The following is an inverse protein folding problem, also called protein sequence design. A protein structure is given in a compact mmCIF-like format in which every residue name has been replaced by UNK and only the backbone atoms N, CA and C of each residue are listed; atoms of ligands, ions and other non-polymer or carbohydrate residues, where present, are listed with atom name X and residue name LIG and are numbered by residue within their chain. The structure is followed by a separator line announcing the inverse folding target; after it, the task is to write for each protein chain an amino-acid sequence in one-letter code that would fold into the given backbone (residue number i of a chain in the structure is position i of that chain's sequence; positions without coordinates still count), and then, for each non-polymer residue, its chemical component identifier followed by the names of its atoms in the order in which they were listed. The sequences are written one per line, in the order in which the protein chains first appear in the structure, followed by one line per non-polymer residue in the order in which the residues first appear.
data_IF_734111227262
#
_entry.id   IF_734111227262
#
_cell.length_a   1.000
_cell.length_b   1.000
_cell.length_c   1.000
_cell.angle_alpha   90.00
_cell.angle_beta   90.00
_cell.angle_gamma   90.00
#
_symmetry.space_group_name_H-M   'P 1'
#
loop_
_entity.id
_entity.type
_entity.pdbx_description
1 polymer ?
#
# COMPACT_ATOMS: atom_id res chain seq x y z
N UNK A 1 -8.58 8.94 -4.31
CA UNK A 1 -8.37 7.21 -4.01
C UNK A 1 -9.75 6.36 -4.63
N UNK A 2 -9.51 5.38 -5.86
CA UNK A 2 -10.82 5.08 -5.60
C UNK A 2 -11.06 3.52 -4.74
N UNK A 3 -12.70 3.06 -4.77
CA UNK A 3 -13.06 2.03 -4.14
C UNK A 3 -12.47 1.01 -4.04
N UNK A 4 -11.75 0.57 -5.19
CA UNK A 4 -11.35 -0.58 -5.22
C UNK A 4 -9.96 -1.03 -4.36
N UNK A 5 -9.09 0.26 -4.67
CA UNK A 5 -8.03 0.61 -3.89
C UNK A 5 -8.14 0.61 -2.47
N UNK A 6 -9.49 1.39 -2.05
CA UNK A 6 -9.40 0.95 -0.31
C UNK A 6 -9.82 -0.41 0.22
N UNK A 7 -10.65 -1.20 -0.42
CA UNK A 7 -11.05 -2.63 -0.07
C UNK A 7 -10.22 -3.35 -0.14
N UNK A 8 -8.83 -3.22 -1.41
CA UNK A 8 -7.85 -3.94 -0.99
C UNK A 8 -6.88 -3.14 0.11
N UNK A 9 -6.52 -2.20 0.39
CA UNK A 9 -6.17 -1.83 1.27
C UNK A 9 -6.72 -2.66 3.21
N UNK A 10 -7.92 -2.30 3.14
CA UNK A 10 -8.33 -3.03 4.39
C UNK A 10 -8.08 -4.09 4.48
N UNK A 11 -8.74 -5.14 3.42
CA UNK A 11 -8.08 -6.68 3.18
C UNK A 11 -7.13 -6.91 3.64
N UNK A 12 -6.20 -6.04 2.62
CA UNK A 12 -4.79 -6.18 3.31
C UNK A 12 -3.87 -6.32 4.51
N UNK A 13 -4.62 -4.88 5.38
CA UNK A 13 -4.52 -4.81 6.88
C UNK A 13 -5.01 -6.12 7.73
N UNK A 14 -6.17 -6.75 7.18
CA UNK A 14 -7.08 -7.45 7.96
C UNK A 14 -5.96 -9.19 7.99
N UNK A 15 -6.10 -9.42 6.56
CA UNK A 15 -4.80 -10.49 6.35
C UNK A 15 -3.63 -10.55 6.67
N UNK A 16 -2.54 -9.46 6.51
CA UNK A 16 -1.51 -9.33 7.40
C UNK A 16 -1.28 -8.75 8.61
N UNK A 17 -2.69 -8.61 9.71
CA UNK A 17 -2.38 -7.70 11.01
C UNK A 17 -1.52 -7.01 10.84
N UNK A 18 -1.64 -5.84 9.68
CA UNK A 18 -0.89 -4.48 10.02
C UNK A 18 -1.66 -3.64 10.99
N UNK A 19 -0.85 -2.79 11.79
CA UNK A 19 -1.16 -2.16 12.86
C UNK A 19 -1.37 -0.47 12.10
N UNK A 20 -2.15 0.37 12.73
CA UNK A 20 -2.20 1.62 11.72
C UNK A 20 -1.05 2.61 11.35
N UNK A 21 0.16 2.26 12.12
CA UNK A 21 1.07 2.95 11.38
C UNK A 21 2.18 2.28 10.13
N UNK A 22 1.25 0.81 9.67
CA UNK A 22 1.85 0.27 8.72
C UNK A 22 0.89 0.66 8.11
N UNK A 23 -0.56 1.08 7.89
CA UNK A 23 -1.32 1.25 7.23
C UNK A 23 -1.02 2.77 6.50
N UNK A 24 -0.38 3.74 7.63
CA UNK A 24 -0.02 4.93 6.92
C UNK A 24 1.26 5.02 5.89
N UNK A 25 2.05 4.49 6.31
CA UNK A 25 3.26 3.80 5.63
C UNK A 25 3.05 3.61 4.18
N UNK A 26 2.26 2.32 4.07
CA UNK A 26 1.37 2.29 2.83
C UNK A 26 0.99 3.10 2.03
N UNK A 27 0.15 3.55 2.41
CA UNK A 27 -0.17 4.84 2.01
C UNK A 27 0.66 5.93 1.45
N UNK A 28 1.63 6.09 2.20
CA UNK A 28 2.91 7.19 1.76
C UNK A 28 3.34 6.19 0.19
N UNK A 29 3.48 5.37 0.32
CA UNK A 29 4.46 4.66 -0.57
C UNK A 29 3.48 4.29 -1.85
N UNK A 30 2.41 4.53 -1.44
CA UNK A 30 1.32 3.73 -2.87
C UNK A 30 1.09 5.72 -3.10
N UNK A 31 1.12 6.56 -2.55
CA UNK A 31 1.28 7.95 -3.27
C UNK A 31 2.45 8.39 -3.97
N UNK A 32 3.93 8.03 -3.48
CA UNK A 32 4.79 8.36 -4.06
C UNK A 32 5.16 7.29 -5.72
N UNK A 33 4.30 6.00 -5.30
CA UNK A 33 3.75 5.70 -6.66
C UNK A 33 3.34 6.17 -7.97
N UNK A 34 1.81 6.77 -7.16
CA UNK A 34 1.06 7.09 -8.19
C UNK A 34 1.82 8.44 -8.15
N UNK A 35 2.18 9.08 -7.79
CA UNK A 35 3.46 10.60 -8.12
C UNK A 35 4.09 9.90 -9.21
N UNK A 36 5.00 8.84 -9.33
CA UNK A 36 5.94 8.73 -10.09
C UNK A 36 4.84 8.20 -11.62
N UNK A 37 3.94 7.64 -11.49
CA UNK A 37 3.17 6.96 -12.78
C UNK A 37 2.45 8.37 -13.42
N UNK A 38 2.69 9.35 -12.57
CA UNK A 38 1.86 10.49 -13.15
C UNK A 38 -0.08 10.72 -12.82
N UNK A 39 -0.50 9.82 -11.72
CA UNK A 39 -1.82 9.87 -11.31
C UNK A 39 -1.91 10.42 -10.60
N UNK A 40 -3.12 11.34 -10.83
CA UNK A 40 -3.63 12.32 -9.77
C UNK A 40 -4.20 11.56 -8.38
N UNK A 41 -5.07 10.62 -8.74
CA UNK A 41 -5.20 9.66 -7.56
C UNK A 41 -4.69 8.56 -7.47
N UNK A 42 -4.49 8.08 -6.39
CA UNK A 42 -3.79 6.83 -5.66
C UNK A 42 -5.09 5.49 -6.24
N UNK A 43 -4.58 4.60 -6.69
CA UNK A 43 -5.12 3.77 -7.24
C UNK A 43 -5.05 2.18 -7.39
N UNK A 44 -5.90 0.99 -7.15
CA UNK A 44 -5.40 -0.10 -6.96
C UNK A 44 -3.68 -0.60 -7.25
N UNK A 45 -3.15 -0.87 -8.23
CA UNK A 45 -2.16 -1.30 -8.47
C UNK A 45 -0.61 0.00 -7.73
N UNK A 46 -1.47 1.11 -7.02
CA UNK A 46 -0.31 1.39 -6.83
C UNK A 46 0.02 1.08 -4.76
N UNK A 47 -1.20 0.67 -4.25
CA UNK A 47 -1.62 -0.24 -3.08
C UNK A 47 -0.52 -1.33 -3.14
N UNK A 48 -1.58 -2.49 -4.21
CA UNK A 48 -0.92 -3.45 -4.66
C UNK A 48 0.83 -3.82 -4.52
N UNK A 49 1.62 -2.33 -4.91
CA UNK A 49 3.06 -2.55 -5.53
C UNK A 49 3.39 -2.00 -3.69
N UNK A 50 2.59 -1.00 -3.08
CA UNK A 50 3.33 -0.85 -1.79
C UNK A 50 3.01 -1.48 -0.87
N UNK A 51 2.09 -2.37 -0.50
CA UNK A 51 2.15 -3.84 0.19
C UNK A 51 3.19 -4.74 -0.14
N UNK A 52 3.58 -4.90 -1.51
CA UNK A 52 4.59 -5.59 -1.85
C UNK A 52 5.90 -5.39 -1.13
N UNK A 53 6.30 -3.76 -1.51
CA UNK A 53 7.38 -3.29 -0.98
C UNK A 53 7.50 -3.71 0.82
N UNK A 54 6.40 -3.96 1.36
CA UNK A 54 6.05 -3.95 2.81
C UNK A 54 6.45 -4.78 3.10
N UNK A 55 6.10 -6.01 2.79
CA UNK A 55 6.58 -7.63 2.52
C UNK A 55 7.72 -7.95 2.33
N UNK A 56 8.23 -7.68 1.26
CA UNK A 56 9.56 -7.34 1.38
C UNK A 56 10.54 -6.97 1.97
N UNK A 57 10.31 -5.83 2.31
CA UNK A 57 10.98 -4.91 3.80
C UNK A 57 10.80 -5.78 5.12
N UNK A 58 9.82 -6.80 4.66
CA UNK A 58 9.77 -8.01 6.22
C UNK A 58 10.40 -8.75 6.20
N UNK A 59 10.70 -8.98 4.69
CA UNK A 59 11.69 -10.70 4.53
C UNK A 59 13.17 -10.22 4.75
N UNK A 60 13.34 -9.23 4.32
CA UNK A 60 14.53 -8.62 4.90
C UNK A 60 14.96 -8.60 5.70
N UNK A 61 14.74 -8.73 7.03
CA UNK A 61 15.05 -8.44 8.22
C UNK A 61 15.61 -10.10 8.75
N UNK A 62 16.72 -9.93 8.76
CA UNK A 62 18.21 -11.42 9.07
C UNK A 62 17.86 -10.76 10.39
#
# INVERSE_FOLDING_TARGET
MDEASRQLLETAINKLGLSARAYTRILKVARTIADLDGAEHIQSPHISEAIQYRSLDRQFRF
#
